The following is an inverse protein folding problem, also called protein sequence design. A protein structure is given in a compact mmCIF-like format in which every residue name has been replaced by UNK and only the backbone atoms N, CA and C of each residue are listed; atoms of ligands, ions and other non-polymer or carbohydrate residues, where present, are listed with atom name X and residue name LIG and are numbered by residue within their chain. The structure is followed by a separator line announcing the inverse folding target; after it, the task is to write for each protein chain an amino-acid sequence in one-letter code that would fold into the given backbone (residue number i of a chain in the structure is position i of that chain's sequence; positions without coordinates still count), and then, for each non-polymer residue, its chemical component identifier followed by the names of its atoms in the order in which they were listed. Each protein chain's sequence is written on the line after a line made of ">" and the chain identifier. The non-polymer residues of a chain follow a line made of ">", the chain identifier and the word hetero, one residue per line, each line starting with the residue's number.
data_IF_640865253712
#
_entry.id   IF_640865253712
#
_cell.length_a   1.000
_cell.length_b   1.000
_cell.length_c   1.000
_cell.angle_alpha   90.00
_cell.angle_beta   90.00
_cell.angle_gamma   90.00
#
_symmetry.space_group_name_H-M   'P 1'
#
loop_
_entity.id
_entity.type
_entity.pdbx_description
1 polymer ?
#
# COMPACT_ATOMS: atom_id res chain seq x y z
N UNK A 1 0.41 27.46 -9.50
CA UNK A 1 1.08 28.66 -9.40
C UNK A 1 0.30 29.18 -8.50
N UNK A 2 0.67 29.45 -7.27
CA UNK A 2 -0.32 30.15 -5.94
C UNK A 2 0.27 31.67 -6.23
N UNK A 3 -0.67 31.96 -6.47
CA UNK A 3 -0.64 33.78 -6.42
C UNK A 3 -0.58 34.41 -5.58
N UNK A 4 0.33 34.13 -4.45
CA UNK A 4 0.26 34.45 -3.08
C UNK A 4 1.78 34.45 -2.03
N UNK A 5 2.62 33.63 -3.30
CA UNK A 5 3.86 33.39 -2.58
C UNK A 5 4.76 34.07 -3.03
N UNK A 6 5.66 34.69 -3.14
CA UNK A 6 6.81 35.55 -3.74
C UNK A 6 8.05 34.66 -3.90
N UNK A 7 7.93 33.69 -2.89
CA UNK A 7 8.94 32.66 -2.68
C UNK A 7 8.57 31.14 -3.47
N UNK A 8 9.45 30.12 -3.95
CA UNK A 8 9.29 28.99 -3.93
C UNK A 8 10.05 28.20 -3.05
N UNK A 9 9.49 27.46 -2.16
CA UNK A 9 10.12 26.58 -1.15
C UNK A 9 10.87 25.61 -1.74
N UNK A 10 11.89 24.87 -1.53
CA UNK A 10 11.97 24.41 -2.52
C UNK A 10 13.37 23.29 -1.58
N UNK A 11 12.95 21.43 -1.74
CA UNK A 11 13.86 21.01 -0.97
C UNK A 11 14.68 20.19 -2.20
N UNK A 12 16.06 20.14 -2.01
CA UNK A 12 16.50 19.43 -2.98
C UNK A 12 16.68 18.10 -2.64
N UNK A 13 16.72 16.83 -3.48
CA UNK A 13 16.68 15.51 -4.04
C UNK A 13 17.91 15.40 -4.02
N UNK A 14 18.98 13.84 -3.20
CA UNK A 14 19.93 13.72 -3.62
C UNK A 14 19.52 12.14 -4.21
N UNK A 15 20.17 11.60 -5.21
CA UNK A 15 19.93 9.93 -5.18
C UNK A 15 20.98 9.24 -4.70
N UNK A 16 20.98 8.54 -3.83
CA UNK A 16 21.74 8.07 -3.44
C UNK A 16 21.93 6.32 -3.51
N UNK A 17 20.59 5.98 -4.42
CA UNK A 17 20.76 4.65 -4.88
C UNK A 17 19.61 4.43 -5.00
N UNK A 18 18.40 5.25 -4.69
CA UNK A 18 17.21 4.74 -5.10
C UNK A 18 17.58 4.58 -6.97
N UNK A 19 17.75 5.42 -7.95
CA UNK A 19 17.73 5.46 -8.74
C UNK A 19 16.64 5.93 -9.58
N UNK A 20 15.81 6.82 -9.06
CA UNK A 20 14.17 7.94 -9.69
C UNK A 20 14.77 8.74 -10.14
N UNK A 21 15.78 9.80 -9.18
CA UNK A 21 15.69 11.03 -9.71
C UNK A 21 16.67 12.03 -8.54
N UNK A 22 17.40 12.97 -8.46
CA UNK A 22 18.30 13.60 -7.81
C UNK A 22 19.58 13.72 -8.42
N UNK A 23 20.62 14.55 -7.66
CA UNK A 23 22.22 15.00 -8.03
C UNK A 23 22.44 13.35 -7.26
N UNK A 24 23.84 13.37 -8.24
CA UNK A 24 24.21 11.59 -7.71
C UNK A 24 25.45 12.42 -6.88
N UNK A 25 25.78 13.17 -7.37
CA UNK A 25 27.56 13.75 -5.95
C UNK A 25 27.62 14.40 -5.72
N UNK A 26 28.23 15.14 -4.46
CA UNK A 26 28.42 15.74 -3.42
C UNK A 26 28.26 17.15 -4.31
N UNK A 27 29.53 17.26 -5.41
CA UNK A 27 29.69 18.25 -6.32
C UNK A 27 28.43 19.04 -6.77
N UNK A 28 27.84 17.99 -7.64
CA UNK A 28 26.91 18.22 -8.11
C UNK A 28 25.01 18.99 -7.38
N UNK A 29 25.19 18.18 -6.12
CA UNK A 29 24.54 18.83 -4.80
C UNK A 29 25.18 20.12 -4.66
N UNK A 30 26.00 20.82 -4.34
CA UNK A 30 26.53 21.70 -4.04
C UNK A 30 26.31 23.02 -4.73
N UNK A 31 26.55 22.44 -6.33
CA UNK A 31 26.53 23.51 -7.44
C UNK A 31 24.62 23.76 -7.57
N UNK A 32 23.43 22.90 -7.02
CA UNK A 32 22.41 22.92 -7.15
C UNK A 32 21.84 23.90 -6.11
N UNK A 33 22.99 23.59 -4.70
CA UNK A 33 22.48 24.27 -3.81
C UNK A 33 22.85 25.67 -3.70
N UNK A 34 24.15 26.36 -4.03
CA UNK A 34 24.25 27.48 -4.67
C UNK A 34 23.48 28.17 -6.01
N UNK A 35 23.34 27.29 -6.52
CA UNK A 35 22.13 27.87 -7.76
C UNK A 35 20.84 28.78 -7.47
N UNK A 36 20.44 27.43 -6.26
CA UNK A 36 19.06 27.77 -5.75
C UNK A 36 19.03 29.12 -4.66
N UNK A 37 20.04 29.18 -4.15
CA UNK A 37 20.71 30.36 -3.22
C UNK A 37 20.81 31.36 -3.80
N UNK A 38 21.49 31.69 -4.50
CA UNK A 38 21.95 32.69 -5.56
C UNK A 38 20.53 33.77 -6.19
N UNK A 39 19.30 33.00 -6.63
CA UNK A 39 17.73 33.46 -6.98
C UNK A 39 17.12 34.04 -5.62
N UNK A 40 16.60 35.10 -5.64
CA UNK A 40 15.75 35.29 -4.97
C UNK A 40 14.49 34.64 -5.07
N UNK A 41 14.08 34.13 -5.76
CA UNK A 41 12.65 33.84 -6.08
C UNK A 41 12.37 32.11 -5.05
N UNK A 42 13.65 31.52 -5.39
CA UNK A 42 13.89 30.73 -4.63
C UNK A 42 14.79 30.17 -2.63
N UNK A 43 13.82 29.96 -1.86
CA UNK A 43 13.72 29.40 -0.31
C UNK A 43 14.24 27.94 -0.52
N UNK A 44 15.98 27.67 -0.23
CA UNK A 44 15.92 26.79 -0.14
C UNK A 44 16.01 25.98 1.22
N UNK A 45 14.52 25.13 1.65
CA UNK A 45 13.88 24.42 2.51
C UNK A 45 14.17 23.34 3.38
N UNK A 46 14.62 22.90 2.61
CA UNK A 46 15.18 21.36 2.47
C UNK A 46 16.17 20.70 1.74
N UNK A 47 16.74 19.50 2.04
CA UNK A 47 17.72 18.57 1.57
C UNK A 47 16.96 17.07 1.67
N UNK A 48 16.74 15.92 0.89
CA UNK A 48 16.23 14.97 1.17
C UNK A 48 17.13 13.62 0.39
N UNK A 49 16.98 12.64 1.08
CA UNK A 49 17.03 11.33 0.16
C UNK A 49 16.05 10.12 0.38
N UNK A 50 16.15 9.15 -0.37
CA UNK A 50 14.89 8.27 -0.18
C UNK A 50 15.85 6.81 -0.57
N UNK A 51 15.64 5.92 0.91
CA UNK A 51 16.02 4.09 0.98
C UNK A 51 15.12 3.82 0.28
N UNK A 52 15.68 2.81 -0.01
CA UNK A 52 15.00 1.46 -1.35
C UNK A 52 15.05 0.59 -0.67
N UNK A 53 15.77 -0.20 0.67
CA UNK A 53 15.52 -1.00 1.30
C UNK A 53 15.79 -0.97 2.68
N UNK A 54 15.34 0.00 3.20
CA UNK A 54 14.74 0.71 4.82
C UNK A 54 14.27 -0.26 5.26
N UNK A 55 13.14 -1.39 4.90
CA UNK A 55 12.38 -2.38 5.18
C UNK A 55 12.97 -4.21 4.79
N UNK A 56 13.74 -4.31 4.54
CA UNK A 56 14.47 -5.66 4.18
C UNK A 56 15.85 -5.53 5.28
N UNK A 57 15.74 -7.33 5.31
CA UNK A 57 16.67 -7.74 6.45
C UNK A 57 17.76 -7.64 6.48
N UNK A 58 18.39 -7.67 4.98
CA UNK A 58 19.77 -7.30 4.59
C UNK A 58 19.90 -5.27 4.64
N UNK A 59 20.50 -4.97 5.62
CA UNK A 59 20.40 -3.50 5.77
C UNK A 59 22.26 -2.55 4.77
N UNK A 60 22.76 -3.74 4.17
CA UNK A 60 23.89 -3.43 3.47
C UNK A 60 23.90 -2.32 2.33
N UNK A 61 23.00 -2.77 1.63
CA UNK A 61 22.98 -1.49 0.43
C UNK A 61 21.86 -0.08 1.27
N UNK A 62 20.65 0.06 2.33
CA UNK A 62 20.57 0.78 2.83
C UNK A 62 21.69 1.79 3.58
N UNK A 63 22.78 1.06 4.82
CA UNK A 63 24.09 1.44 4.75
C UNK A 63 25.00 2.41 3.77
N UNK A 64 24.78 1.85 2.73
CA UNK A 64 25.63 2.50 1.52
C UNK A 64 24.93 3.25 1.44
N UNK A 65 23.41 3.76 0.75
CA UNK A 65 22.85 4.85 0.82
C UNK A 65 23.12 5.94 1.76
N UNK A 66 22.61 5.93 3.10
CA UNK A 66 23.32 6.65 4.66
C UNK A 66 24.50 7.09 4.10
N UNK A 67 25.46 6.52 3.99
CA UNK A 67 26.60 6.84 3.83
C UNK A 67 26.75 7.92 2.82
N UNK A 68 26.96 7.62 1.79
CA UNK A 68 26.31 8.85 0.65
C UNK A 68 25.49 9.67 0.83
N UNK A 69 24.57 10.34 1.75
CA UNK A 69 24.12 10.80 2.00
C UNK A 69 24.41 11.59 2.88
N UNK A 70 25.59 11.23 4.05
CA UNK A 70 26.35 11.57 4.94
C UNK A 70 27.22 12.48 4.45
N UNK A 71 27.76 12.07 3.11
CA UNK A 71 29.12 12.53 2.65
C UNK A 71 28.62 13.57 1.43
N UNK A 72 27.32 13.78 1.23
CA UNK A 72 26.90 14.73 0.80
C UNK A 72 26.48 15.86 1.75
N UNK A 73 25.90 15.69 2.73
CA UNK A 73 25.78 16.63 3.86
C UNK A 73 26.65 17.54 4.63
N UNK A 74 28.22 16.33 4.28
CA UNK A 74 29.44 16.66 4.89
C UNK A 74 30.09 17.76 4.06
N UNK A 75 29.77 17.92 2.83
CA UNK A 75 30.46 19.27 1.94
C UNK A 75 29.40 20.13 1.95
N UNK A 76 28.29 20.23 2.67
CA UNK A 76 27.40 21.92 2.52
C UNK A 76 28.12 22.61 3.70
N UNK A 77 27.79 23.89 3.10
CA UNK A 77 28.47 24.62 4.35
C UNK A 77 27.64 25.08 5.17
N UNK A 78 26.08 25.37 4.74
CA UNK A 78 25.32 25.38 5.99
C UNK A 78 24.15 24.02 5.47
N UNK A 79 23.18 23.58 6.66
CA UNK A 79 22.08 23.26 6.44
C UNK A 79 20.94 23.83 6.11
N UNK A 80 20.16 23.36 5.15
CA UNK A 80 18.53 23.87 5.09
C UNK A 80 17.84 23.83 6.89
N UNK A 81 16.81 24.20 7.21
CA UNK A 81 15.82 24.36 7.66
C UNK A 81 15.65 22.17 8.21
N UNK A 82 15.41 21.57 6.88
CA UNK A 82 14.93 20.43 7.03
C UNK A 82 15.89 19.52 5.91
N UNK A 83 16.22 18.51 6.86
CA UNK A 83 16.72 17.77 6.51
C UNK A 83 16.08 16.02 6.56
N UNK A 84 15.90 15.57 5.84
CA UNK A 84 14.63 14.60 5.86
C UNK A 84 15.22 13.21 4.55
N UNK A 85 15.01 12.24 5.32
CA UNK A 85 15.48 10.79 5.00
C UNK A 85 14.38 9.96 5.08
N UNK A 86 13.81 9.59 6.06
CA UNK A 86 12.78 8.62 6.57
C UNK A 86 11.76 7.93 6.17
N UNK A 87 11.41 7.18 5.52
CA UNK A 87 9.94 6.74 4.80
C UNK A 87 9.77 6.23 6.09
N UNK A 88 8.55 5.33 6.26
CA UNK A 88 7.70 4.46 7.04
C UNK A 88 8.84 3.19 7.68
N UNK A 89 9.52 3.10 7.25
CA UNK A 89 10.21 1.84 7.06
C UNK A 89 11.49 2.77 7.99
N UNK A 90 12.12 3.38 7.12
CA UNK A 90 13.50 3.90 7.69
C UNK A 90 12.65 4.45 9.36
N UNK A 91 11.62 5.30 9.58
CA UNK A 91 11.04 5.59 10.72
C UNK A 91 10.83 4.49 11.80
N UNK A 92 10.80 3.08 11.33
CA UNK A 92 10.24 2.50 12.60
C UNK A 92 11.32 1.70 12.75
N UNK A 93 12.35 1.20 12.16
CA UNK A 93 13.60 0.39 11.75
C UNK A 93 15.18 0.89 12.22
N UNK A 94 14.75 2.20 11.57
CA UNK A 94 16.56 3.07 11.52
C UNK A 94 16.24 4.93 12.40
N UNK A 95 16.22 4.53 13.94
CA UNK A 95 15.85 6.02 14.15
C UNK A 95 17.47 6.84 13.77
N UNK A 96 18.29 6.24 14.21
CA UNK A 96 19.96 7.14 13.99
C UNK A 96 19.93 7.26 13.10
N UNK A 97 19.54 7.74 11.49
CA UNK A 97 19.37 8.51 10.53
C UNK A 97 19.24 9.90 10.59
N UNK A 98 20.62 10.60 10.09
CA UNK A 98 20.40 12.06 10.00
C UNK A 98 19.22 12.66 9.35
N UNK A 99 18.17 13.93 10.22
CA UNK A 99 17.12 14.10 9.47
C UNK A 99 16.71 14.83 11.24
N UNK A 100 15.74 15.65 10.79
CA UNK A 100 14.41 16.54 11.44
C UNK A 100 13.30 16.70 11.44
N UNK A 101 12.93 15.57 10.21
CA UNK A 101 11.43 15.76 9.53
C UNK A 101 11.22 14.30 8.54
N UNK A 102 10.12 13.43 9.38
CA UNK A 102 9.91 12.52 8.70
C UNK A 102 9.00 12.49 7.67
N UNK A 103 8.58 11.29 6.67
CA UNK A 103 7.44 11.08 5.46
C UNK A 103 7.23 10.04 6.01
N UNK A 104 6.07 10.14 7.02
CA UNK A 104 5.39 8.77 7.81
C UNK A 104 4.48 8.68 6.56
N UNK A 105 4.39 7.90 5.94
CA UNK A 105 3.51 7.36 4.60
C UNK A 105 2.25 6.03 5.52
N UNK A 106 2.66 4.36 4.39
CA UNK A 106 1.60 3.13 4.79
C UNK A 106 1.48 2.91 6.17
N UNK A 107 2.62 3.73 6.75
CA UNK A 107 2.93 3.11 8.54
C UNK A 107 1.28 3.90 9.11
N UNK A 108 1.06 5.16 8.98
CA UNK A 108 0.04 6.23 9.41
C UNK A 108 -1.34 5.22 8.95
N UNK A 109 -1.00 4.83 7.98
CA UNK A 109 -2.90 3.99 7.49
C UNK A 109 -2.60 2.23 8.21
N UNK A 110 -1.72 2.27 9.25
CA UNK A 110 -1.89 1.19 9.76
C UNK A 110 -1.10 -0.39 9.38
N UNK A 111 -0.59 -0.12 8.06
CA UNK A 111 0.05 -1.23 7.50
C UNK A 111 2.14 -1.17 7.37
N UNK A 112 2.12 -2.50 7.82
CA UNK A 112 3.58 -2.48 8.15
C UNK A 112 4.55 -2.61 7.23
N UNK A 113 5.85 -1.56 6.36
CA UNK A 113 6.13 -0.99 5.34
C UNK A 113 7.03 -2.53 4.59
N UNK A 114 7.05 -3.48 5.82
CA UNK A 114 8.19 -4.67 5.02
C UNK A 114 7.08 -6.08 4.32
N UNK A 115 5.93 -5.67 4.53
CA UNK A 115 4.53 -6.89 4.43
C UNK A 115 5.13 -7.41 6.00
N UNK A 116 5.47 -8.72 5.34
CA UNK A 116 5.81 -9.33 6.91
C UNK A 116 6.91 -9.81 7.39
N UNK A 117 7.84 -9.51 6.47
CA UNK A 117 9.48 -9.72 6.46
C UNK A 117 9.81 -8.82 7.91
N UNK A 118 9.77 -8.19 8.79
CA UNK A 118 9.94 -7.48 10.08
C UNK A 118 9.01 -6.99 11.06
N UNK A 119 9.14 -7.22 12.04
CA UNK A 119 8.36 -7.21 12.39
C UNK A 119 8.30 -5.45 13.34
N UNK A 120 7.09 -4.17 13.58
CA UNK A 120 7.33 -3.56 13.96
C UNK A 120 7.76 -2.89 15.13
N UNK A 121 7.91 -1.68 15.47
CA UNK A 121 8.54 -2.04 16.74
C UNK A 121 7.64 -1.72 17.87
N UNK A 122 5.85 -1.36 17.46
CA UNK A 122 4.64 -0.86 17.88
C UNK A 122 3.93 -1.37 17.27
N UNK A 123 2.49 -1.99 17.64
CA UNK A 123 1.29 -2.37 16.66
C UNK A 123 0.70 -1.39 15.85
N UNK A 124 0.29 -1.73 14.71
CA UNK A 124 0.13 -0.85 13.66
C UNK A 124 -1.70 -0.96 13.76
N UNK A 125 -2.19 -0.12 13.51
CA UNK A 125 -3.85 -0.57 13.41
C UNK A 125 -4.58 0.30 12.14
N UNK A 126 -4.59 -1.16 11.41
CA UNK A 126 -5.15 -1.06 9.57
C UNK A 126 -6.39 -0.01 10.08
N UNK A 127 -6.17 0.78 9.11
CA UNK A 127 -7.31 1.91 8.93
C UNK A 127 -8.52 1.76 7.91
N UNK A 128 -8.30 0.89 7.19
CA UNK A 128 -9.07 0.45 5.92
C UNK A 128 -9.84 -0.91 6.27
N UNK A 129 -11.02 -0.83 6.17
CA UNK A 129 -12.18 -2.29 6.16
C UNK A 129 -12.87 -2.04 4.76
N UNK A 130 -12.58 -3.10 4.13
CA UNK A 130 -13.21 -3.19 2.73
C UNK A 130 -14.46 -4.37 2.96
N UNK A 131 -16.12 -3.57 3.09
CA UNK A 131 -17.45 -4.87 3.06
C UNK A 131 -18.26 -4.27 1.63
N UNK A 132 -18.93 -5.33 1.63
CA UNK A 132 -19.83 -5.30 0.62
C UNK A 132 -21.00 -6.65 1.30
N UNK A 133 -22.01 -6.60 0.58
CA UNK A 133 -23.42 -7.60 0.60
C UNK A 133 -23.30 -8.59 -0.04
N UNK A 134 -24.34 -9.49 0.50
CA UNK A 134 -24.50 -10.91 -0.52
C UNK A 134 -26.24 -10.32 -1.55
N UNK A 135 -26.10 -10.49 -2.38
CA UNK A 135 -27.08 -9.76 -3.36
C UNK A 135 -27.90 -10.48 -4.27
N UNK A 136 -27.13 -11.96 -3.77
CA UNK A 136 -28.10 -13.65 -4.29
C UNK A 136 -27.54 -14.39 -3.74
N UNK A 137 -28.07 -15.60 -3.34
CA UNK A 137 -27.28 -16.93 -2.84
C UNK A 137 -28.59 -18.11 -3.45
N UNK A 138 -27.84 -19.15 -3.71
CA UNK A 138 -28.55 -20.06 -4.70
C UNK A 138 -27.57 -21.15 -4.54
N UNK A 139 -28.64 -22.39 -4.60
CA UNK A 139 -27.75 -23.66 -4.24
C UNK A 139 -27.53 -24.34 -5.84
N UNK A 140 -26.60 -24.84 -6.20
CA UNK A 140 -26.34 -25.33 -7.50
C UNK A 140 -25.97 -26.69 -6.72
N UNK A 141 -26.26 -27.99 -8.05
CA UNK A 141 -26.03 -29.15 -7.98
C UNK A 141 -24.84 -29.10 -8.43
N UNK A 142 -24.24 -30.78 -8.20
CA UNK A 142 -22.87 -31.05 -8.60
C UNK A 142 -23.10 -31.23 -10.33
N UNK A 143 -21.70 -30.48 -11.00
CA UNK A 143 -21.56 -30.41 -12.13
C UNK A 143 -21.81 -29.06 -12.50
N UNK A 144 -21.87 -27.95 -12.24
CA UNK A 144 -22.03 -26.72 -12.61
C UNK A 144 -21.02 -25.73 -12.84
N UNK A 145 -21.22 -25.24 -13.72
CA UNK A 145 -19.80 -24.49 -14.29
C UNK A 145 -20.25 -22.98 -13.67
N UNK A 146 -19.18 -22.55 -12.92
CA UNK A 146 -19.54 -20.90 -12.13
C UNK A 146 -18.38 -19.82 -13.10
N UNK A 147 -19.04 -18.86 -13.34
CA UNK A 147 -18.56 -17.63 -14.01
C UNK A 147 -17.87 -18.02 -15.47
N UNK A 148 -16.82 -17.13 -16.14
CA UNK A 148 -16.83 -17.11 -17.32
C UNK A 148 -15.63 -18.12 -17.77
N UNK A 149 -15.67 -18.52 -18.69
CA UNK A 149 -15.20 -20.07 -18.56
C UNK A 149 -15.10 -21.00 -17.57
N UNK A 150 -15.86 -21.39 -17.24
CA UNK A 150 -15.84 -22.84 -16.11
C UNK A 150 -15.20 -22.64 -15.36
N UNK A 151 -14.25 -22.19 -15.14
CA UNK A 151 -12.48 -22.19 -13.95
C UNK A 151 -12.89 -22.41 -12.95
N UNK A 152 -14.23 -22.98 -12.16
CA UNK A 152 -14.84 -23.72 -11.28
C UNK A 152 -16.05 -24.47 -11.83
N UNK A 153 -15.78 -25.61 -10.90
CA UNK A 153 -17.07 -26.45 -11.50
C UNK A 153 -17.92 -27.00 -10.63
N UNK A 154 -18.87 -27.10 -9.84
CA UNK A 154 -19.01 -27.68 -8.26
C UNK A 154 -18.89 -28.82 -8.52
N UNK A 155 -18.33 -29.65 -7.07
CA UNK A 155 -17.64 -31.12 -6.99
C UNK A 155 -19.15 -31.71 -6.48
N UNK A 156 -20.05 -30.92 -5.44
CA UNK A 156 -21.18 -31.49 -4.77
C UNK A 156 -22.20 -30.44 -4.77
N UNK A 157 -23.36 -30.83 -4.12
CA UNK A 157 -24.50 -29.39 -4.03
C UNK A 157 -24.02 -28.55 -3.23
N UNK A 158 -23.73 -27.21 -3.31
CA UNK A 158 -23.27 -26.37 -3.07
C UNK A 158 -24.19 -24.79 -3.22
N UNK A 159 -24.06 -24.01 -1.96
CA UNK A 159 -24.34 -22.90 -1.94
C UNK A 159 -23.57 -22.12 -2.66
N UNK A 160 -23.90 -20.79 -3.26
CA UNK A 160 -23.18 -19.88 -3.83
C UNK A 160 -23.79 -18.51 -3.71
N UNK A 161 -22.92 -17.59 -3.16
CA UNK A 161 -23.45 -16.65 -2.93
C UNK A 161 -22.75 -15.50 -4.14
N UNK A 162 -23.44 -14.51 -4.50
CA UNK A 162 -23.33 -13.08 -5.44
C UNK A 162 -22.97 -12.17 -4.56
N UNK A 163 -21.81 -11.68 -4.91
CA UNK A 163 -21.41 -9.90 -3.81
C UNK A 163 -20.70 -9.42 -5.16
N UNK A 164 -21.54 -7.88 -4.95
CA UNK A 164 -21.94 -6.69 -5.81
C UNK A 164 -19.84 -6.14 -5.82
N UNK A 165 -19.34 -6.77 -6.24
CA UNK A 165 -17.69 -6.16 -6.05
C UNK A 165 -17.29 -6.95 -7.51
N UNK A 166 -16.46 -6.39 -8.27
CA UNK A 166 -15.46 -6.64 -9.20
C UNK A 166 -14.10 -5.91 -9.54
N UNK A 167 -13.93 -6.08 -10.90
CA UNK A 167 -12.14 -5.56 -11.00
C UNK A 167 -12.62 -4.10 -11.37
N UNK A 168 -13.65 -3.86 -11.87
CA UNK A 168 -14.13 -2.08 -11.91
C UNK A 168 -13.77 -1.54 -11.14
N UNK A 169 -13.92 -1.95 -9.73
CA UNK A 169 -13.57 -1.61 -8.55
C UNK A 169 -13.01 -1.50 -7.87
N UNK A 170 -11.82 -2.39 -8.66
CA UNK A 170 -10.21 -2.55 -7.77
C UNK A 170 -10.00 -3.91 -7.25
N UNK A 171 -11.20 -5.17 -6.90
CA UNK A 171 -11.57 -6.08 -6.53
C UNK A 171 -10.75 -6.93 -8.34
N UNK A 172 -9.46 -7.48 -8.26
CA UNK A 172 -8.62 -7.61 -9.70
C UNK A 172 -9.22 -8.94 -9.98
N UNK A 173 -9.22 -9.85 -11.07
CA UNK A 173 -9.65 -10.81 -11.52
C UNK A 173 -8.63 -12.25 -11.10
N UNK A 174 -7.24 -11.88 -10.94
CA UNK A 174 -6.81 -13.00 -9.75
C UNK A 174 -6.85 -13.01 -9.00
N UNK A 175 -8.26 -12.80 -7.86
CA UNK A 175 -8.66 -13.08 -6.63
C UNK A 175 -9.72 -14.17 -6.62
N UNK A 176 -9.51 -15.22 -7.89
CA UNK A 176 -10.06 -16.42 -8.07
C UNK A 176 -9.64 -17.05 -6.85
N UNK A 177 -10.34 -18.20 -5.80
CA UNK A 177 -9.24 -18.73 -5.17
C UNK A 177 -9.50 -18.12 -3.71
N UNK A 178 -9.13 -16.76 -3.67
CA UNK A 178 -9.03 -15.56 -2.40
C UNK A 178 -10.23 -16.29 -1.43
N UNK A 179 -10.12 -15.69 -0.70
CA UNK A 179 -11.58 -15.96 1.27
C UNK A 179 -11.65 -14.63 0.86
N UNK A 180 -12.81 -14.57 1.32
CA UNK A 180 -13.72 -13.37 1.79
C UNK A 180 -14.32 -14.23 3.18
N UNK A 181 -14.65 -13.02 3.94
CA UNK A 181 -15.83 -13.40 5.17
C UNK A 181 -17.30 -13.13 5.28
N UNK A 182 -18.01 -14.53 5.94
CA UNK A 182 -19.18 -14.21 5.71
C UNK A 182 -19.94 -14.74 7.10
N UNK A 183 -20.05 -14.18 8.23
CA UNK A 183 -20.74 -14.37 9.61
C UNK A 183 -19.23 -15.72 10.20
N UNK A 184 -17.77 -14.67 10.39
CA UNK A 184 -16.90 -15.23 10.48
C UNK A 184 -16.72 -16.42 10.08
N UNK A 185 -16.75 -16.98 9.10
CA UNK A 185 -16.57 -18.02 8.24
C UNK A 185 -15.48 -17.72 7.44
N UNK A 186 -14.83 -18.31 6.63
CA UNK A 186 -13.57 -18.04 5.12
C UNK A 186 -15.02 -18.70 4.11
N UNK A 187 -15.25 -17.73 2.87
CA UNK A 187 -15.60 -18.23 1.90
C UNK A 187 -14.50 -17.70 0.14
N UNK A 188 -14.54 -19.19 -0.10
CA UNK A 188 -13.92 -18.95 -1.30
C UNK A 188 -14.17 -18.36 -2.06
N UNK A 189 -13.96 -17.53 -3.08
CA UNK A 189 -14.31 -16.73 -4.64
C UNK A 189 -13.97 -17.82 -5.52
N UNK A 190 -15.11 -18.39 -6.01
CA UNK A 190 -15.16 -19.51 -6.99
C UNK A 190 -15.44 -19.02 -8.54
N UNK A 191 -14.82 -19.14 -9.64
CA UNK A 191 -15.01 -18.77 -10.93
C UNK A 191 -14.04 -17.73 -10.97
N UNK A 192 -14.08 -16.95 -12.35
CA UNK A 192 -13.41 -15.66 -12.28
C UNK A 192 -14.14 -14.76 -11.72
N UNK A 193 -13.42 -13.85 -11.00
CA UNK A 193 -14.35 -11.90 -10.74
C UNK A 193 -14.20 -11.44 -11.99
N UNK A 194 -16.09 -10.93 -11.71
CA UNK A 194 -16.17 -10.21 -13.40
C UNK A 194 -16.05 -8.52 -12.48
N UNK A 195 -16.41 -8.21 -14.09
CA UNK A 195 -16.66 -6.92 -14.15
C UNK A 195 -17.49 -5.83 -12.89
N UNK A 196 -18.20 -6.43 -12.25
CA UNK A 196 -18.90 -5.78 -11.08
C UNK A 196 -19.67 -6.47 -10.29
N UNK A 197 -18.94 -7.70 -10.10
CA UNK A 197 -19.43 -9.10 -9.41
C UNK A 197 -18.33 -10.08 -9.10
N UNK A 198 -18.34 -10.74 -8.17
CA UNK A 198 -17.73 -11.97 -7.85
C UNK A 198 -18.72 -12.98 -7.07
N UNK A 199 -18.43 -14.20 -7.59
CA UNK A 199 -19.13 -15.07 -6.74
C UNK A 199 -18.15 -16.18 -5.79
N UNK A 200 -18.92 -16.40 -4.52
CA UNK A 200 -18.22 -17.73 -3.12
C UNK A 200 -19.11 -18.31 -2.83
N UNK A 201 -18.36 -19.37 -2.74
CA UNK A 201 -18.68 -20.56 -1.96
C UNK A 201 -19.14 -20.47 -0.27
N UNK A 202 -20.49 -20.90 -0.07
CA UNK A 202 -20.77 -20.47 0.86
C UNK A 202 -20.89 -21.69 1.89
N UNK A 203 -20.67 -22.03 3.06
CA UNK A 203 -20.51 -23.31 3.92
C UNK A 203 -21.84 -23.95 4.22
N UNK A 204 -23.22 -22.98 4.24
CA UNK A 204 -24.43 -22.89 4.43
C UNK A 204 -25.14 -22.33 3.82
N UNK A 205 -26.61 -21.84 3.91
CA UNK A 205 -27.04 -20.77 3.38
C UNK A 205 -27.46 -19.55 4.40
N UNK A 206 -27.13 -18.56 3.57
CA UNK A 206 -27.07 -17.40 4.19
C UNK A 206 -28.00 -15.95 3.40
N UNK A 207 -28.35 -15.69 4.57
CA UNK A 207 -29.41 -14.53 3.74
C UNK A 207 -29.02 -13.37 2.67
N UNK A 208 -29.48 -12.95 2.00
CA UNK A 208 -29.78 -11.90 1.39
C UNK A 208 -29.26 -11.01 2.04
N UNK A 209 -28.34 -10.05 1.84
CA UNK A 209 -28.27 -8.21 2.61
C UNK A 209 -26.75 -9.00 3.71
N UNK A 210 -26.24 -10.30 3.80
CA UNK A 210 -25.90 -10.80 4.84
C UNK A 210 -23.96 -10.30 4.26
N UNK A 211 -23.94 -9.34 5.20
CA UNK A 211 -22.15 -8.39 5.07
C UNK A 211 -21.01 -9.55 5.00
N UNK A 212 -20.39 -9.44 3.83
CA UNK A 212 -19.17 -9.82 3.22
C UNK A 212 -18.10 -9.10 3.19
N UNK A 213 -17.64 -9.51 4.15
CA UNK A 213 -16.05 -8.78 4.37
C UNK A 213 -14.91 -8.94 3.75
N UNK A 214 -14.34 -8.04 2.49
CA UNK A 214 -13.39 -8.56 1.96
C UNK A 214 -11.76 -8.19 2.56
N UNK A 215 -12.00 -7.46 2.99
CA UNK A 215 -10.76 -6.90 4.15
C UNK A 215 -11.31 -6.41 5.34
N UNK A 216 -10.42 -6.83 6.30
CA UNK A 216 -11.00 -6.18 7.70
C UNK A 216 -11.17 -7.28 8.67
N UNK A 217 -11.41 -7.35 9.92
CA UNK A 217 -11.99 -8.75 10.59
C UNK A 217 -13.82 -8.81 10.69
N UNK A 218 -14.06 -10.07 10.82
CA UNK A 218 -14.83 -10.56 11.20
C UNK A 218 -15.26 -11.88 11.79
N UNK A 219 -15.78 -11.65 13.16
CA UNK A 219 -15.41 -12.07 13.85
C UNK A 219 -14.29 -12.56 14.71
N UNK A 220 -13.50 -13.99 14.61
CA UNK A 220 -11.89 -14.37 14.52
C UNK A 220 -11.35 -14.45 13.82
N UNK A 221 -12.31 -14.04 12.98
CA UNK A 221 -11.69 -14.10 11.26
C UNK A 221 -10.37 -12.80 10.55
N UNK A 222 -10.01 -12.91 10.06
CA UNK A 222 -8.83 -11.88 9.40
C UNK A 222 -8.82 -11.54 7.79
N UNK A 223 -8.76 -11.01 7.25
CA UNK A 223 -8.19 -10.68 5.53
C UNK A 223 -7.82 -9.33 6.03
N UNK A 224 -6.48 -9.50 5.81
CA UNK A 224 -5.52 -8.04 5.98
C UNK A 224 -5.11 -7.90 4.37
N UNK A 225 -5.14 -6.62 3.64
CA UNK A 225 -4.55 -6.00 2.66
C UNK A 225 -2.88 -6.62 2.43
N UNK A 226 -2.50 -7.36 3.08
CA UNK A 226 -1.46 -8.01 2.95
C UNK A 226 -1.58 -9.58 2.50
N UNK A 227 -2.45 -10.29 2.52
CA UNK A 227 -3.09 -11.38 2.24
C UNK A 227 -3.38 -11.11 1.15
N UNK A 228 -4.60 -10.41 0.87
CA UNK A 228 -4.59 -9.52 -0.91
C UNK A 228 -3.74 -9.53 -1.79
N UNK A 229 -2.60 -8.57 -1.55
CA UNK A 229 -1.47 -8.61 -2.15
C UNK A 229 -0.35 -9.75 -1.96
N UNK A 230 -0.22 -10.40 -1.21
CA UNK A 230 0.52 -12.08 -1.96
C UNK A 230 -0.46 -12.53 -2.41
N UNK A 231 -1.76 -12.61 -2.80
CA UNK A 231 -2.66 -13.28 -3.36
C UNK A 231 -2.34 -13.28 -4.48
N UNK A 232 -2.35 -12.10 -4.85
CA UNK A 232 -2.16 -11.01 -6.47
C UNK A 232 -0.72 -10.89 -6.69
N UNK A 233 0.30 -11.49 -6.00
CA UNK A 233 1.95 -11.19 -5.77
C UNK A 233 2.52 -9.93 -6.15
N UNK A 234 1.81 -8.75 -5.34
CA UNK A 234 2.38 -7.77 -5.63
C UNK A 234 2.21 -7.14 -3.58
N UNK A 235 2.43 -6.45 -3.62
CA UNK A 235 2.45 -5.18 -2.55
C UNK A 235 1.26 -4.35 -1.50
N UNK A 236 1.10 -4.72 -0.86
CA UNK A 236 -0.25 -3.64 -0.45
C UNK A 236 -0.70 -2.56 -0.58
N UNK A 237 0.37 -1.64 -0.98
CA UNK A 237 0.66 -0.37 -1.31
C UNK A 237 0.19 -0.50 -2.60
N UNK A 238 -0.08 -0.75 -3.44
CA UNK A 238 -0.35 -0.89 -4.64
C UNK A 238 -2.08 -1.18 -4.73
N UNK A 239 -2.25 -2.43 -3.97
CA UNK A 239 -3.84 -2.77 -3.33
C UNK A 239 -4.39 -1.87 -3.22
N UNK A 240 -4.28 -0.96 -1.90
CA UNK A 240 -4.67 -0.04 -1.72
C UNK A 240 -5.29 0.87 -2.59
N UNK A 241 -4.30 1.54 -3.73
CA UNK A 241 -4.41 2.46 -4.77
C UNK A 241 -5.24 1.80 -6.02
N UNK A 242 -5.76 0.61 -5.83
CA UNK A 242 -6.58 -0.07 -6.80
C UNK A 242 -8.17 0.10 -6.61
N UNK A 243 -8.48 0.57 -5.64
CA UNK A 243 -9.48 0.38 -5.37
C UNK A 243 -10.24 2.35 -5.71
N UNK A 244 -11.31 1.37 -6.36
CA UNK A 244 -12.01 2.54 -6.96
C UNK A 244 -12.66 3.55 -6.66
N UNK A 245 -12.64 4.87 -7.36
CA UNK A 245 -13.67 6.45 -6.44
C UNK A 245 -15.61 5.47 -6.91
N UNK A 246 -15.91 4.45 -7.08
CA UNK A 246 -16.90 4.05 -7.69
C UNK A 246 -17.75 3.17 -5.83
N UNK A 247 -16.53 2.76 -5.01
CA UNK A 247 -16.72 2.49 -3.77
C UNK A 247 -17.10 3.58 -2.97
N UNK A 248 -18.27 3.36 -2.48
CA UNK A 248 -18.57 4.62 -1.09
C UNK A 248 -17.39 4.35 -0.11
N UNK A 249 -17.34 5.55 0.43
CA UNK A 249 -16.30 5.73 1.63
C UNK A 249 -16.81 6.35 2.64
N UNK A 250 -16.79 5.56 3.69
CA UNK A 250 -17.31 5.90 5.23
C UNK A 250 -15.99 6.66 5.92
N UNK A 251 -15.98 7.75 6.90
CA UNK A 251 -15.30 7.89 7.75
C UNK A 251 -15.55 7.86 9.17
N UNK A 252 -15.13 7.05 10.08
CA UNK A 252 -15.75 6.64 11.73
C UNK A 252 -14.25 7.42 12.04
#
# INVERSE_FOLDING_TARGET
>A
LFPYTTLFRSHLKVDTGMGRIGFLTPEETKQAVRFVQSHKEFLWEGIFTHFSTADEIDTSYFEKQAGRFKAVLAVLEELPRYVHVSNSATALWHPDVPGNMIRYGVAMYGLNPSGNKLAPSYALKPALRLTSELIHVKRLAAGEGIGYGETYVTEAEEWIGTVPIGYADGWLRHLQGFTVLVNGKRCEIVGRVCMDQCMIRLAEEVPVGSVVTLVGKDGNEENTLQMVAEKLETIHYEVACTFSQRIPREYN
#
